data_IF_255552924011
#
_entry.id   IF_255552924011
#
_cell.length_a   1.000
_cell.length_b   1.000
_cell.length_c   1.000
_cell.angle_alpha   90.00
_cell.angle_beta   90.00
_cell.angle_gamma   90.00
#
_symmetry.space_group_name_H-M   'P 1'
#
loop_
_entity.id
_entity.type
_entity.pdbx_description
1 polymer ?
#
# COMPACT_ATOMS: atom_id res chain seq x y z
N UNK A 1 7.08 -23.64 -33.36
CA UNK A 1 6.80 -22.74 -32.55
C UNK A 1 7.35 -22.74 -30.99
N UNK A 2 8.48 -22.31 -30.90
CA UNK A 2 9.04 -22.25 -29.20
C UNK A 2 8.19 -21.82 -28.24
N UNK A 3 7.63 -22.09 -27.42
CA UNK A 3 7.05 -21.53 -26.23
C UNK A 3 8.07 -21.06 -25.37
N UNK A 4 8.69 -19.90 -25.68
CA UNK A 4 9.49 -19.25 -24.32
C UNK A 4 8.48 -18.99 -22.95
N UNK A 5 8.73 -20.31 -22.44
CA UNK A 5 8.72 -19.65 -20.86
C UNK A 5 9.33 -18.22 -20.41
N UNK A 6 8.67 -17.44 -20.17
CA UNK A 6 9.06 -16.46 -19.46
C UNK A 6 8.98 -16.52 -18.05
N UNK A 7 10.40 -17.03 -17.69
CA UNK A 7 10.30 -17.00 -15.93
C UNK A 7 10.07 -15.78 -15.42
N UNK A 8 8.32 -15.51 -14.58
CA UNK A 8 8.08 -14.57 -14.20
C UNK A 8 9.46 -15.05 -12.91
N UNK A 9 9.30 -13.24 -13.33
CA UNK A 9 10.43 -12.82 -12.12
C UNK A 9 9.28 -12.54 -11.03
N UNK A 10 9.03 -13.22 -9.88
CA UNK A 10 8.32 -12.47 -8.66
C UNK A 10 9.08 -12.47 -7.36
N UNK A 11 9.26 -11.39 -7.11
CA UNK A 11 9.71 -11.32 -5.91
C UNK A 11 9.15 -11.65 -4.49
N UNK A 12 9.03 -12.39 -3.84
CA UNK A 12 8.82 -13.12 -2.75
C UNK A 12 9.90 -13.10 -1.56
N UNK A 13 8.58 -13.03 -0.17
CA UNK A 13 9.79 -12.94 0.82
C UNK A 13 10.40 -14.27 1.48
N UNK A 14 11.33 -14.64 1.84
CA UNK A 14 11.87 -16.59 1.83
C UNK A 14 10.83 -16.58 3.42
N UNK A 15 10.84 -17.72 3.48
CA UNK A 15 10.09 -18.31 4.91
C UNK A 15 11.02 -17.23 5.99
N UNK A 16 12.11 -17.24 6.10
CA UNK A 16 12.82 -17.13 7.28
C UNK A 16 12.91 -15.44 7.64
N UNK A 17 13.13 -14.87 6.06
CA UNK A 17 13.10 -13.41 6.78
C UNK A 17 11.64 -12.72 6.76
N UNK A 18 10.09 -13.40 6.86
CA UNK A 18 8.78 -12.91 7.61
C UNK A 18 8.94 -12.32 8.61
N UNK A 19 9.86 -13.24 9.85
CA UNK A 19 10.20 -12.59 11.33
C UNK A 19 10.64 -11.15 11.19
N UNK A 20 11.61 -11.19 10.33
CA UNK A 20 12.09 -9.97 10.40
C UNK A 20 11.10 -9.01 9.85
N UNK A 21 10.36 -8.71 9.34
CA UNK A 21 9.11 -7.80 8.83
C UNK A 21 8.41 -7.50 9.51
N UNK A 22 8.04 -8.94 10.62
CA UNK A 22 6.80 -9.06 11.57
C UNK A 22 6.47 -7.56 12.63
N UNK A 23 8.08 -7.09 13.00
CA UNK A 23 7.93 -6.12 14.11
C UNK A 23 8.24 -4.58 13.68
N UNK A 24 7.35 -3.61 14.17
CA UNK A 24 7.43 -2.34 13.86
C UNK A 24 9.17 -1.81 13.76
N UNK A 25 9.29 -0.92 12.44
CA UNK A 25 10.52 -0.94 11.95
C UNK A 25 10.62 0.59 12.05
N UNK A 26 9.61 1.05 12.94
CA UNK A 26 9.95 2.76 13.65
C UNK A 26 8.38 2.84 14.60
N UNK A 27 8.12 4.11 14.70
CA UNK A 27 7.59 4.32 16.09
C UNK A 27 6.27 4.12 16.11
N UNK A 28 5.90 3.16 17.25
CA UNK A 28 4.67 2.44 17.64
C UNK A 28 3.56 3.87 17.80
N UNK A 29 2.94 4.01 17.20
CA UNK A 29 1.65 4.89 17.50
C UNK A 29 0.87 4.27 17.93
N UNK A 30 0.04 4.56 18.77
CA UNK A 30 -0.87 3.69 19.57
C UNK A 30 -1.91 4.75 19.58
N UNK A 31 -3.60 4.07 19.43
CA UNK A 31 -4.48 5.47 19.20
C UNK A 31 -4.52 6.26 18.16
N UNK A 32 -5.20 7.11 18.30
CA UNK A 32 -5.36 8.43 17.28
C UNK A 32 -3.33 8.31 16.85
N UNK A 33 -3.62 8.60 15.36
CA UNK A 33 -2.68 8.73 14.34
C UNK A 33 -2.13 10.37 14.63
N UNK A 34 -3.52 11.50 14.81
CA UNK A 34 -3.44 13.14 14.35
C UNK A 34 -2.39 13.62 14.88
N UNK A 35 -2.25 13.28 16.16
CA UNK A 35 -0.94 14.17 16.77
C UNK A 35 0.49 13.60 16.10
N UNK A 36 1.12 12.63 15.24
CA UNK A 36 1.96 12.49 14.50
C UNK A 36 1.78 12.62 13.21
N UNK A 37 0.92 12.54 12.95
CA UNK A 37 0.85 12.93 11.15
C UNK A 37 0.64 14.76 11.44
N UNK A 38 -0.11 14.97 11.81
CA UNK A 38 -0.03 16.67 11.56
C UNK A 38 1.16 17.29 12.66
N UNK A 39 1.18 17.07 13.56
CA UNK A 39 3.07 17.33 14.08
C UNK A 39 3.72 17.97 13.69
N UNK A 40 4.16 17.39 11.94
CA UNK A 40 5.64 17.40 11.88
C UNK A 40 5.00 17.94 10.02
N UNK A 41 5.82 18.18 9.44
CA UNK A 41 5.65 18.63 7.88
C UNK A 41 6.89 17.23 7.04
N UNK A 42 5.55 16.67 7.41
CA UNK A 42 5.74 15.28 6.12
C UNK A 42 6.08 15.87 4.53
N UNK A 43 7.35 15.08 4.21
CA UNK A 43 7.54 15.77 2.39
C UNK A 43 6.44 14.45 1.61
N UNK A 44 6.25 13.53 2.21
CA UNK A 44 5.44 12.63 1.45
C UNK A 44 4.78 11.23 2.68
N UNK A 45 3.58 11.12 2.44
CA UNK A 45 3.21 10.49 3.42
C UNK A 45 2.67 8.79 2.53
N UNK A 46 2.79 7.64 2.63
CA UNK A 46 2.42 6.79 2.24
C UNK A 46 2.01 5.28 3.05
N UNK A 47 0.77 5.09 2.64
CA UNK A 47 0.44 3.93 3.66
C UNK A 47 -0.17 2.59 2.89
N UNK A 48 0.62 2.45 3.20
CA UNK A 48 0.43 0.48 3.31
C UNK A 48 -0.50 -0.32 4.07
N UNK A 49 -1.96 -0.87 3.76
CA UNK A 49 -2.82 -1.38 4.32
C UNK A 49 -4.09 -0.55 4.42
N UNK A 50 -5.63 -1.16 4.82
CA UNK A 50 -6.40 -0.27 4.88
C UNK A 50 -6.94 0.38 5.82
N UNK A 51 -6.40 -0.19 6.91
CA UNK A 51 -6.53 0.18 8.65
C UNK A 51 -5.73 1.32 8.73
N UNK A 52 -4.26 1.56 8.19
CA UNK A 52 -3.52 2.82 8.38
C UNK A 52 -4.16 3.79 7.40
N UNK A 53 -4.21 3.19 6.57
CA UNK A 53 -4.93 4.54 5.24
C UNK A 53 -6.27 5.13 5.67
N UNK A 54 -7.01 4.01 6.46
CA UNK A 54 -8.42 5.01 7.17
C UNK A 54 -7.86 5.65 8.12
N UNK A 55 -7.38 5.27 9.18
CA UNK A 55 -6.76 6.37 10.14
C UNK A 55 -5.92 7.78 9.72
N UNK A 56 -5.06 7.62 8.63
CA UNK A 56 -4.32 8.45 7.90
C UNK A 56 -5.33 9.30 7.53
N UNK A 57 -6.60 9.15 6.30
CA UNK A 57 -7.86 9.56 6.31
C UNK A 57 -8.38 10.66 7.28
N UNK A 58 -8.75 9.82 8.14
CA UNK A 58 -9.33 10.58 8.84
C UNK A 58 -8.71 11.85 10.20
N UNK A 59 -7.32 11.21 10.30
CA UNK A 59 -6.47 12.58 11.09
C UNK A 59 -6.53 13.84 10.21
N UNK A 60 -7.34 13.68 9.37
CA UNK A 60 -7.01 15.15 8.27
C UNK A 60 -5.58 15.31 7.50
N UNK A 61 -4.93 14.38 7.59
CA UNK A 61 -3.92 14.02 6.39
C UNK A 61 -4.22 13.16 5.61
N UNK A 62 -4.97 13.11 4.72
CA UNK A 62 -4.82 12.09 3.43
C UNK A 62 -3.30 11.70 3.00
N UNK A 63 -3.09 10.25 2.80
CA UNK A 63 -1.76 10.40 2.23
C UNK A 63 -1.82 10.68 0.35
N UNK A 64 -0.36 10.32 0.22
CA UNK A 64 0.25 10.86 -0.74
C UNK A 64 -0.04 9.34 -2.06
N UNK A 65 0.02 8.70 -1.38
CA UNK A 65 -0.07 7.04 -2.12
C UNK A 65 -0.49 6.44 -1.07
N UNK A 66 -1.36 5.36 -1.61
CA UNK A 66 -2.54 4.24 -0.83
C UNK A 66 -2.09 3.12 -1.45
N UNK A 67 -1.87 2.37 -0.88
CA UNK A 67 -1.48 0.52 -0.82
C UNK A 67 -2.24 0.02 -0.17
N UNK A 68 -3.33 -0.46 -0.75
CA UNK A 68 -4.44 -1.64 -0.17
C UNK A 68 -5.18 -3.03 -1.21
N UNK A 69 -5.51 -4.07 -0.69
CA UNK A 69 -5.58 -4.88 -0.40
C UNK A 69 -7.27 -5.36 -0.97
N UNK A 70 -7.87 -4.17 -0.23
CA UNK A 70 -9.37 -4.34 0.32
C UNK A 70 -9.50 -5.34 0.46
N UNK A 71 -8.78 -6.26 0.95
CA UNK A 71 -9.28 -7.22 2.06
C UNK A 71 -9.22 -7.09 3.62
N UNK A 72 -10.31 -6.54 3.93
CA UNK A 72 -10.27 -6.30 5.57
C UNK A 72 -11.00 -7.07 6.08
N UNK A 73 -10.77 -8.16 6.93
CA UNK A 73 -12.08 -8.76 7.47
C UNK A 73 -13.15 -8.90 8.21
N UNK A 74 -13.57 -7.52 7.51
CA UNK A 74 -14.96 -6.81 7.80
C UNK A 74 -15.66 -6.11 7.25
N UNK A 75 -15.44 -5.97 5.71
CA UNK A 75 -16.62 -4.96 5.04
C UNK A 75 -15.98 -5.30 3.67
N UNK A 76 -16.71 -5.93 2.81
CA UNK A 76 -17.09 -6.28 1.00
C UNK A 76 -16.20 -5.22 0.47
N UNK A 77 -15.05 -5.55 -0.52
CA UNK A 77 -14.77 -4.31 -1.30
C UNK A 77 -15.98 -3.62 -2.28
N UNK A 78 -16.82 -3.20 -1.72
CA UNK A 78 -17.68 -2.47 -3.01
C UNK A 78 -17.42 -1.04 -2.52
N UNK A 79 -17.33 -0.27 -3.20
CA UNK A 79 -16.82 1.44 -3.06
C UNK A 79 -15.03 1.79 -3.00
N UNK A 80 -14.38 0.83 -3.15
CA UNK A 80 -12.61 1.85 -2.81
C UNK A 80 -12.60 2.90 -3.85
N UNK A 81 -13.18 1.89 -5.48
CA UNK A 81 -12.47 3.14 -6.41
C UNK A 81 -13.37 4.25 -6.70
N UNK A 82 -14.84 3.99 -6.10
CA UNK A 82 -15.17 5.54 -6.17
C UNK A 82 -15.22 6.35 -5.00
N UNK A 83 -14.72 6.32 -3.72
CA UNK A 83 -14.02 6.57 -2.58
C UNK A 83 -13.19 7.18 -2.52
N UNK A 84 -12.09 6.31 -3.21
CA UNK A 84 -10.85 6.81 -3.77
C UNK A 84 -10.54 8.26 -4.61
N UNK A 85 -11.74 7.87 -5.75
CA UNK A 85 -11.88 9.05 -6.60
C UNK A 85 -12.66 10.12 -6.07
N UNK A 86 -13.63 10.01 -5.03
CA UNK A 86 -14.09 10.86 -4.94
C UNK A 86 -13.06 11.64 -3.93
N UNK A 87 -12.21 11.09 -3.01
CA UNK A 87 -10.82 12.11 -2.45
C UNK A 87 -9.67 12.57 -3.51
N UNK A 88 -10.24 12.26 -4.86
CA UNK A 88 -9.39 13.03 -5.58
C UNK A 88 -8.22 11.62 -6.32
N UNK A 89 -8.08 10.96 -5.40
CA UNK A 89 -6.92 9.45 -5.85
C UNK A 89 -6.98 9.01 -7.38
N UNK A 90 -6.07 9.08 -8.01
CA UNK A 90 -6.30 7.29 -9.11
C UNK A 90 -6.01 6.74 -8.76
N UNK A 91 -6.33 5.11 -9.58
CA UNK A 91 -6.47 3.79 -9.04
C UNK A 91 -5.85 3.14 -10.20
N UNK A 92 -4.76 2.45 -9.52
CA UNK A 92 -4.32 1.51 -9.94
C UNK A 92 -4.75 -0.09 -9.55
N UNK A 93 -5.33 -0.58 -10.65
CA UNK A 93 -5.26 -2.36 -10.08
C UNK A 93 -4.39 -3.36 -10.74
N UNK A 94 -4.06 -3.62 -9.69
CA UNK A 94 -2.61 -4.92 -9.72
C UNK A 94 -2.89 -6.33 -9.15
N UNK A 95 -2.67 -7.04 -10.35
CA UNK A 95 -3.07 -8.55 -9.51
C UNK A 95 -1.33 -9.35 -9.08
N UNK A 96 -1.47 -9.31 -8.00
CA UNK A 96 -0.27 -10.27 -7.40
C UNK A 96 -0.30 -11.76 -7.21
N UNK A 97 0.28 -12.52 -7.03
CA UNK A 97 0.53 -13.92 -6.87
C UNK A 97 0.73 -13.86 -5.24
N UNK A 98 -0.26 -15.19 -4.41
CA UNK A 98 0.00 -15.15 -3.27
C UNK A 98 1.34 -14.83 -2.49
N UNK A 99 1.50 -14.53 -1.74
CA UNK A 99 2.93 -13.65 -0.97
C UNK A 99 4.04 -13.56 -1.92
N UNK A 100 3.86 -12.96 -3.18
CA UNK A 100 5.47 -12.18 -3.81
C UNK A 100 4.32 -10.85 -4.55
N UNK A 101 4.82 -10.11 -4.78
CA UNK A 101 4.80 -8.59 -5.98
C UNK A 101 5.17 -8.56 -7.19
N UNK A 102 4.25 -8.46 -8.25
CA UNK A 102 4.72 -8.83 -9.76
C UNK A 102 5.60 -7.37 -9.94
N UNK A 103 6.14 -7.67 -10.82
CA UNK A 103 7.48 -6.54 -11.82
C UNK A 103 6.35 -5.20 -12.12
N UNK A 104 5.21 -6.01 -12.85
CA UNK A 104 4.39 -4.18 -12.95
C UNK A 104 4.03 -3.75 -11.68
N UNK A 105 3.52 -3.99 -10.64
CA UNK A 105 3.37 -3.33 -9.37
C UNK A 105 4.39 -2.53 -8.69
N UNK A 106 5.40 -3.10 -9.13
CA UNK A 106 7.16 -2.76 -8.56
C UNK A 106 7.39 -1.50 -9.69
N UNK A 107 7.10 -1.06 -10.88
CA UNK A 107 7.17 -0.53 -12.07
C UNK A 107 5.75 0.53 -11.81
N UNK A 108 4.65 0.55 -11.68
CA UNK A 108 3.32 1.55 -11.29
C UNK A 108 3.91 1.96 -9.71
N UNK A 109 4.28 1.72 -9.10
CA UNK A 109 4.86 2.13 -7.47
C UNK A 109 6.31 2.80 -7.88
N UNK A 110 6.70 2.65 -8.47
CA UNK A 110 8.42 3.65 -9.01
C UNK A 110 7.52 4.64 -9.61
N UNK A 111 6.57 4.83 -10.35
CA UNK A 111 6.04 5.58 -10.89
C UNK A 111 5.43 6.71 -10.73
N UNK A 112 5.11 5.84 -9.49
CA UNK A 112 3.97 6.71 -8.70
C UNK A 112 4.87 7.57 -7.53
N UNK A 113 5.65 6.75 -7.23
CA UNK A 113 6.80 7.45 -6.11
C UNK A 113 7.69 8.62 -6.65
N UNK A 114 8.15 8.60 -8.26
CA UNK A 114 9.00 9.50 -9.23
C UNK A 114 8.10 10.78 -9.11
N UNK A 115 6.88 10.72 -9.75
CA UNK A 115 5.74 11.48 -9.97
C UNK A 115 4.97 12.64 -9.21
N UNK A 116 5.64 12.70 -7.63
CA UNK A 116 5.28 13.96 -6.61
C UNK A 116 6.14 14.40 -6.14
#
# INVERSE_FOLDING_TARGET
MSSSRRRQLQLGLKAGERADFAQPRGALVRGDLSPFIGGRSWTKVICVGDVVASYCIKSGRPPDVVIVDGKTKRQQPIGLDVEAKALGYDVIRIVNPPGGVTPEAIEHLCKTLKGS
#
